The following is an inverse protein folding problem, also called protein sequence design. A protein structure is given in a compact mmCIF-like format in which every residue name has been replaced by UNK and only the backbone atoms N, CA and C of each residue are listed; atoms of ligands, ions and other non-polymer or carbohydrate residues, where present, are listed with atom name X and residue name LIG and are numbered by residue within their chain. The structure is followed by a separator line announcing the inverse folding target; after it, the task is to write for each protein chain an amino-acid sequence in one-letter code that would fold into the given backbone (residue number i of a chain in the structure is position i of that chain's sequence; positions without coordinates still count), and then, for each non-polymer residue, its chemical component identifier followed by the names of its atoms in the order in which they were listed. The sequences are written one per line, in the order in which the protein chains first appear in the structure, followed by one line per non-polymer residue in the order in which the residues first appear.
data_IF_090357895513
#
_entry.id   IF_090357895513
#
_cell.length_a   1.000
_cell.length_b   1.000
_cell.length_c   1.000
_cell.angle_alpha   90.00
_cell.angle_beta   90.00
_cell.angle_gamma   90.00
#
_symmetry.space_group_name_H-M   'P 1'
#
loop_
_entity.id
_entity.type
_entity.pdbx_description
1 polymer ?
#
# COMPACT_ATOMS: atom_id res chain seq x y z
N UNK A 1 -28.32 6.10 21.41
CA UNK A 1 -27.62 7.38 20.83
C UNK A 1 -27.81 6.77 18.83
N UNK A 2 -28.36 7.12 18.07
CA UNK A 2 -28.35 6.09 16.57
C UNK A 2 -27.83 6.88 16.09
N UNK A 3 -26.80 5.72 15.16
CA UNK A 3 -25.20 6.09 14.65
C UNK A 3 -25.36 6.94 13.74
N UNK A 4 -26.34 7.50 12.82
CA UNK A 4 -26.69 8.28 12.25
C UNK A 4 -26.14 9.82 12.61
N UNK A 5 -26.28 10.24 13.76
CA UNK A 5 -26.26 11.25 14.39
C UNK A 5 -24.78 11.57 14.66
N UNK A 6 -23.93 10.87 15.03
CA UNK A 6 -22.39 11.31 15.48
C UNK A 6 -21.33 11.42 14.23
N UNK A 7 -21.17 10.25 12.51
CA UNK A 7 -21.16 11.05 11.75
C UNK A 7 -21.52 12.34 11.31
N UNK A 8 -22.83 12.46 11.18
CA UNK A 8 -23.12 14.07 11.04
C UNK A 8 -22.19 15.04 11.79
N UNK A 9 -22.15 15.07 12.49
CA UNK A 9 -21.32 15.76 13.49
C UNK A 9 -19.94 15.77 13.13
N UNK A 10 -19.09 14.73 12.80
CA UNK A 10 -17.40 14.87 12.55
C UNK A 10 -17.66 15.63 10.81
N UNK A 11 -18.58 15.05 10.93
CA UNK A 11 -18.80 15.46 8.88
C UNK A 11 -18.55 17.53 8.92
N UNK A 12 -19.75 17.82 9.55
CA UNK A 12 -19.90 19.47 9.76
C UNK A 12 -18.97 19.98 11.06
N UNK A 13 -18.11 19.29 11.82
CA UNK A 13 -16.98 19.84 11.98
C UNK A 13 -15.97 20.27 10.92
N UNK A 14 -15.49 19.20 9.97
CA UNK A 14 -14.40 19.30 8.93
C UNK A 14 -14.89 20.21 8.01
N UNK A 15 -16.16 20.26 7.38
CA UNK A 15 -16.28 21.65 6.61
C UNK A 15 -16.53 22.76 7.41
N UNK A 16 -17.36 22.94 9.00
CA UNK A 16 -17.34 24.33 9.21
C UNK A 16 -16.12 25.08 9.08
N UNK A 17 -14.87 24.31 9.47
CA UNK A 17 -13.23 25.21 9.42
C UNK A 17 -13.29 25.19 8.17
N UNK A 18 -13.49 24.87 7.13
CA UNK A 18 -13.01 25.26 6.17
C UNK A 18 -13.88 26.39 5.29
N UNK A 19 -15.24 26.81 6.04
CA UNK A 19 -15.68 28.25 5.85
C UNK A 19 -15.46 29.14 6.26
N UNK A 20 -14.84 28.88 7.48
CA UNK A 20 -14.52 30.01 8.33
C UNK A 20 -12.58 31.02 8.08
N UNK A 21 -12.37 30.44 7.12
CA UNK A 21 -11.03 31.15 6.31
C UNK A 21 -10.52 31.98 5.95
N UNK A 22 -10.28 33.47 6.60
CA UNK A 22 -10.10 34.42 5.79
C UNK A 22 -9.43 34.34 4.54
N UNK A 23 -9.41 34.50 3.53
CA UNK A 23 -8.57 34.30 2.40
C UNK A 23 -7.38 34.78 2.85
N UNK A 24 -6.21 33.91 2.41
CA UNK A 24 -4.88 34.36 2.82
C UNK A 24 -4.74 35.41 1.84
N UNK A 25 -3.83 36.41 1.64
CA UNK A 25 -3.22 36.95 0.88
C UNK A 25 -2.80 36.09 -0.15
N UNK A 26 -3.07 36.47 -1.60
CA UNK A 26 -2.27 36.39 -2.43
C UNK A 26 -0.96 36.81 -2.45
N UNK A 27 -0.11 35.56 -2.62
CA UNK A 27 1.32 36.06 -2.65
C UNK A 27 1.31 36.05 -4.11
N UNK A 28 1.15 37.72 -4.66
CA UNK A 28 1.47 37.96 -5.85
C UNK A 28 2.59 36.94 -6.53
N UNK A 29 2.73 36.06 -7.85
CA UNK A 29 3.59 35.53 -8.43
C UNK A 29 4.45 36.74 -8.93
N UNK A 30 5.44 37.11 -7.93
CA UNK A 30 6.50 38.10 -8.28
C UNK A 30 7.52 37.28 -9.17
N UNK A 31 7.36 37.37 -10.67
CA UNK A 31 8.55 37.33 -11.98
C UNK A 31 9.79 37.22 -11.57
N UNK A 32 10.38 37.17 -10.36
CA UNK A 32 11.92 37.45 -9.88
C UNK A 32 12.65 35.97 -11.06
N UNK A 33 12.44 37.16 -12.17
CA UNK A 33 13.76 36.43 -13.26
C UNK A 33 14.79 36.98 -12.48
N UNK A 34 15.04 36.32 -11.44
CA UNK A 34 16.48 36.42 -10.75
C UNK A 34 17.39 35.09 -10.88
N UNK A 35 18.57 34.82 -10.23
CA UNK A 35 19.90 33.93 -9.87
C UNK A 35 19.10 33.04 -10.14
N UNK A 36 17.71 32.36 -9.97
CA UNK A 36 17.29 31.22 -9.18
C UNK A 36 17.54 30.09 -10.48
N UNK A 37 16.89 31.16 -11.99
CA UNK A 37 16.93 30.19 -13.24
C UNK A 37 18.36 29.56 -13.51
N UNK A 38 18.82 29.93 -12.69
CA UNK A 38 20.95 29.06 -13.02
C UNK A 38 20.45 27.72 -12.57
N UNK A 39 20.05 27.96 -11.42
CA UNK A 39 20.09 26.73 -10.52
C UNK A 39 18.62 25.56 -10.37
N UNK A 40 17.78 25.96 -11.78
CA UNK A 40 16.92 25.08 -11.97
C UNK A 40 17.76 23.49 -12.50
N UNK A 41 16.99 22.51 -12.40
CA UNK A 41 17.70 21.33 -12.02
C UNK A 41 17.10 20.86 -13.40
N UNK A 42 17.92 19.27 -13.82
CA UNK A 42 17.57 18.75 -14.87
C UNK A 42 16.18 18.01 -14.79
N UNK A 43 15.16 18.15 -14.06
CA UNK A 43 14.05 17.30 -13.16
C UNK A 43 13.18 18.38 -12.85
N UNK A 44 11.86 18.59 -12.91
CA UNK A 44 10.98 20.04 -12.39
C UNK A 44 11.00 19.47 -11.14
N UNK A 45 11.21 20.40 -10.34
CA UNK A 45 11.16 20.58 -8.63
C UNK A 45 12.65 20.46 -8.24
N UNK A 46 14.05 20.29 -8.92
CA UNK A 46 14.96 19.83 -8.15
C UNK A 46 15.69 20.94 -8.78
N UNK A 47 16.91 21.32 -8.00
CA UNK A 47 18.19 22.10 -7.86
C UNK A 47 19.00 21.74 -8.62
N UNK A 48 20.21 22.40 -9.57
CA UNK A 48 21.35 21.99 -9.96
C UNK A 48 21.93 21.84 -9.04
N UNK A 49 23.24 20.94 -9.00
CA UNK A 49 24.27 21.02 -7.82
C UNK A 49 25.64 21.81 -8.61
N UNK A 50 26.22 22.89 -8.35
CA UNK A 50 27.11 23.29 -9.21
C UNK A 50 28.50 22.37 -9.44
N UNK A 51 28.82 22.28 -10.86
CA UNK A 51 30.08 21.36 -10.64
C UNK A 51 29.78 20.39 -10.79
N UNK A 52 28.84 19.59 -10.69
CA UNK A 52 28.63 18.03 -10.44
C UNK A 52 27.97 17.39 -11.37
N UNK A 53 27.03 18.32 -12.48
CA UNK A 53 26.08 17.50 -13.27
C UNK A 53 24.31 17.07 -12.78
N UNK A 54 24.95 16.78 -11.16
CA UNK A 54 23.38 16.71 -10.47
C UNK A 54 22.71 17.35 -10.27
N UNK A 55 21.14 17.09 -10.15
CA UNK A 55 20.11 17.54 -9.58
C UNK A 55 19.61 16.80 -8.53
N UNK A 56 19.11 17.62 -7.50
CA UNK A 56 18.56 17.17 -6.55
C UNK A 56 17.27 17.97 -6.21
N UNK A 57 16.60 17.20 -5.50
CA UNK A 57 15.00 17.64 -4.74
C UNK A 57 14.47 16.83 -3.65
N UNK A 58 13.90 17.65 -3.01
CA UNK A 58 13.25 17.51 -1.83
C UNK A 58 11.84 17.63 -1.91
N UNK A 59 11.04 16.64 -1.56
CA UNK A 59 9.59 17.31 -0.86
C UNK A 59 8.73 16.13 0.01
N UNK A 60 7.37 16.22 -0.02
CA UNK A 60 6.96 15.09 0.71
C UNK A 60 5.45 15.22 0.97
N UNK A 61 4.45 15.24 2.12
CA UNK A 61 3.43 15.31 2.47
C UNK A 61 2.96 15.58 3.82
N UNK A 62 2.74 16.35 4.79
CA UNK A 62 1.75 16.39 6.00
C UNK A 62 0.39 15.66 5.47
N UNK A 63 0.06 14.93 6.21
CA UNK A 63 -1.11 14.08 6.59
C UNK A 63 -1.68 13.92 7.45
N UNK A 64 -3.46 14.47 8.04
CA UNK A 64 -3.95 14.09 9.53
C UNK A 64 -4.93 12.90 9.05
N UNK A 65 -4.77 11.81 9.60
CA UNK A 65 -6.33 11.31 9.27
C UNK A 65 -7.12 10.81 10.85
N UNK A 66 -8.44 11.16 10.69
CA UNK A 66 -9.00 10.80 12.24
C UNK A 66 -10.05 9.85 11.67
N UNK A 67 -9.91 8.16 12.90
CA UNK A 67 -10.76 7.28 12.37
C UNK A 67 -11.40 7.10 13.10
N UNK A 68 -12.87 6.39 12.82
CA UNK A 68 -14.09 5.93 13.69
C UNK A 68 -13.99 4.88 13.57
N UNK A 69 -13.32 3.81 13.95
CA UNK A 69 -13.70 1.91 14.04
C UNK A 69 -15.22 1.65 14.57
N UNK A 70 -15.24 0.92 14.05
CA UNK A 70 -16.27 -0.12 14.80
C UNK A 70 -15.84 -1.35 15.63
N UNK A 71 -15.73 -1.83 16.32
CA UNK A 71 -14.50 -2.61 16.90
C UNK A 71 -13.59 -2.37 16.65
N UNK A 72 -12.96 -2.21 18.22
CA UNK A 72 -11.38 -2.08 18.41
C UNK A 72 -10.67 -3.24 17.40
N UNK A 73 -10.02 -2.83 16.46
CA UNK A 73 -9.14 -3.72 15.67
C UNK A 73 -7.92 -3.67 16.49
N UNK A 74 -7.62 -3.67 17.78
CA UNK A 74 -6.96 -3.60 18.71
C UNK A 74 -6.43 -5.26 18.70
N UNK A 75 -5.01 -5.29 17.67
CA UNK A 75 -4.55 -6.69 18.10
C UNK A 75 -4.25 -7.13 19.07
N UNK A 76 -4.76 -8.14 19.17
CA UNK A 76 -4.19 -9.09 20.51
C UNK A 76 -2.70 -8.91 20.71
N UNK A 77 -2.19 -8.24 21.52
CA UNK A 77 -0.27 -7.70 21.61
C UNK A 77 0.33 -6.14 21.05
N UNK A 78 -0.77 -5.14 21.49
CA UNK A 78 -0.57 -4.01 21.26
C UNK A 78 0.47 -3.07 21.20
N UNK A 79 -0.05 -3.26 19.21
CA UNK A 79 0.65 -2.46 18.32
C UNK A 79 0.26 -1.81 17.46
N UNK A 80 -1.12 -1.20 17.93
CA UNK A 80 -1.79 -0.08 17.67
C UNK A 80 -1.92 0.11 15.72
N UNK A 81 -1.75 -1.33 15.27
CA UNK A 81 -1.64 -0.58 14.03
C UNK A 81 -2.95 -1.13 12.90
N UNK A 82 -4.03 -2.24 13.25
CA UNK A 82 -5.13 -1.65 12.91
C UNK A 82 -5.87 -0.28 13.11
N UNK A 83 -5.45 0.47 14.40
CA UNK A 83 -5.92 1.18 14.39
C UNK A 83 -5.78 2.78 13.72
N UNK A 84 -4.91 2.84 12.70
CA UNK A 84 -3.99 3.59 11.86
C UNK A 84 -4.66 3.54 10.69
N UNK A 85 -4.93 2.24 10.09
CA UNK A 85 -4.84 1.62 8.93
C UNK A 85 -5.91 0.06 8.58
N UNK A 86 -6.77 -0.05 7.73
CA UNK A 86 -7.23 -1.56 7.80
C UNK A 86 -6.24 -2.36 7.74
N UNK A 87 -5.78 -3.48 8.55
CA UNK A 87 -5.38 -4.64 8.61
C UNK A 87 -5.71 -5.70 8.33
N UNK A 88 -6.65 -6.52 7.30
CA UNK A 88 -7.68 -7.53 7.04
C UNK A 88 -7.33 -8.90 8.31
N UNK A 89 -6.17 -9.00 8.50
CA UNK A 89 -5.94 -10.27 9.77
C UNK A 89 -6.41 -9.87 10.83
N UNK A 90 -6.62 -8.17 11.20
CA UNK A 90 -6.88 -8.06 12.21
C UNK A 90 -8.19 -7.92 13.07
N UNK A 91 -9.35 -8.14 11.40
CA UNK A 91 -10.41 -7.48 11.80
C UNK A 91 -11.27 -8.61 13.03
N UNK A 92 -11.31 -8.30 14.08
CA UNK A 92 -11.84 -9.41 14.65
C UNK A 92 -13.07 -10.46 14.40
N UNK A 93 -12.91 -11.53 14.37
CA UNK A 93 -14.15 -12.62 14.14
C UNK A 93 -14.43 -13.18 15.71
N UNK A 94 -15.84 -13.72 15.25
CA UNK A 94 -17.02 -14.36 16.34
C UNK A 94 -17.27 -12.93 17.28
N UNK A 95 -18.24 -13.68 18.45
CA UNK A 95 -18.34 -12.58 19.40
C UNK A 95 -17.12 -11.78 20.43
N UNK A 96 -16.98 -10.36 19.94
CA UNK A 96 -16.45 -9.63 20.17
C UNK A 96 -17.08 -8.40 21.31
N UNK A 97 -17.18 -7.79 22.30
CA UNK A 97 -18.06 -6.80 23.15
C UNK A 97 -18.53 -5.96 22.32
N UNK A 98 -19.55 -5.28 22.69
CA UNK A 98 -19.76 -3.93 21.91
C UNK A 98 -19.14 -3.15 22.72
N UNK A 99 -18.07 -2.44 22.75
CA UNK A 99 -17.30 -1.51 23.32
C UNK A 99 -17.57 -0.03 22.47
N UNK A 100 -18.80 -0.03 21.73
CA UNK A 100 -18.97 1.12 20.40
C UNK A 100 -18.12 1.19 19.43
N UNK A 101 -17.62 3.30 19.40
CA UNK A 101 -16.80 3.53 18.50
C UNK A 101 -15.39 3.91 19.26
N UNK A 102 -14.52 3.06 18.54
CA UNK A 102 -12.57 3.48 18.68
C UNK A 102 -12.17 5.25 17.86
N UNK A 103 -11.87 5.87 18.55
CA UNK A 103 -12.00 7.43 17.81
C UNK A 103 -10.37 7.63 17.77
N UNK A 104 -9.58 7.81 17.03
CA UNK A 104 -7.91 8.15 16.50
C UNK A 104 -7.50 9.00 15.93
N UNK A 105 -6.48 9.58 16.03
CA UNK A 105 -5.83 10.71 15.33
C UNK A 105 -4.23 10.53 14.98
N UNK A 106 -4.17 10.28 13.81
CA UNK A 106 -2.98 9.99 13.25
C UNK A 106 -2.67 10.42 11.79
N UNK A 107 -0.95 10.92 12.26
CA UNK A 107 0.20 11.64 11.17
C UNK A 107 0.97 10.52 10.97
N UNK A 108 1.04 9.50 10.78
CA UNK A 108 2.36 8.97 10.42
C UNK A 108 2.31 8.58 9.03
N UNK A 109 1.15 8.60 8.32
CA UNK A 109 1.27 8.62 6.73
C UNK A 109 2.07 9.99 6.24
N UNK A 110 1.79 11.05 6.95
CA UNK A 110 3.21 12.00 6.54
C UNK A 110 4.07 11.54 6.19
N UNK A 111 4.86 11.92 5.26
CA UNK A 111 6.57 11.46 4.33
C UNK A 111 7.10 12.59 3.71
N UNK A 112 7.85 12.09 4.00
CA UNK A 112 9.44 13.33 3.20
C UNK A 112 10.44 12.16 2.26
N UNK A 113 10.39 12.48 1.22
CA UNK A 113 11.38 12.04 0.04
C UNK A 113 12.54 12.88 -0.38
N UNK A 114 13.42 12.32 -0.64
CA UNK A 114 14.47 12.80 -1.63
C UNK A 114 14.99 12.40 -2.85
N UNK A 115 15.32 12.86 -3.93
CA UNK A 115 15.53 12.86 -5.21
C UNK A 115 16.92 12.96 -5.83
N UNK A 116 17.47 12.17 -6.50
CA UNK A 116 18.57 12.81 -7.48
C UNK A 116 18.00 12.65 -8.53
N UNK A 117 19.14 13.23 -9.91
CA UNK A 117 18.73 12.89 -11.29
C UNK A 117 20.57 13.53 -11.58
N UNK A 118 20.51 12.87 -12.48
CA UNK A 118 21.96 13.04 -13.26
C UNK A 118 22.43 12.36 -15.14
N UNK A 119 21.89 12.72 -15.81
CA UNK A 119 22.06 12.41 -17.34
C UNK A 119 23.80 11.58 -17.82
N UNK A 120 23.45 10.41 -17.69
CA UNK A 120 25.11 10.20 -18.28
C UNK A 120 24.62 9.17 -19.93
N UNK A 121 26.21 8.66 -19.90
CA UNK A 121 25.98 7.88 -21.31
C UNK A 121 25.77 6.85 -21.14
N UNK A 122 25.75 5.93 -20.02
CA UNK A 122 24.49 4.69 -19.62
C UNK A 122 23.30 4.99 -19.66
N UNK A 123 22.51 5.99 -19.43
CA UNK A 123 21.16 6.63 -19.24
C UNK A 123 21.10 7.21 -18.45
N UNK A 124 19.76 7.87 -18.06
CA UNK A 124 19.73 8.29 -16.95
C UNK A 124 20.19 8.05 -15.61
N UNK A 125 21.13 8.23 -14.93
CA UNK A 125 20.99 7.70 -13.35
C UNK A 125 19.88 8.77 -12.30
N UNK A 126 19.13 7.84 -11.38
CA UNK A 126 18.42 8.70 -10.44
C UNK A 126 18.32 7.56 -9.30
N UNK A 127 18.44 8.58 -7.99
CA UNK A 127 18.11 7.66 -7.10
C UNK A 127 17.04 8.40 -6.50
N UNK A 128 16.70 7.79 -5.64
CA UNK A 128 15.01 7.97 -4.81
C UNK A 128 15.41 7.40 -3.09
N UNK A 129 14.91 8.16 -2.07
CA UNK A 129 14.96 7.79 -0.86
C UNK A 129 13.59 8.45 -0.22
N UNK A 130 12.34 7.62 0.14
CA UNK A 130 11.13 8.02 0.97
C UNK A 130 11.12 7.28 2.10
N UNK A 131 10.82 8.18 3.51
CA UNK A 131 10.23 7.47 4.46
C UNK A 131 8.53 8.10 4.69
N UNK A 132 8.55 7.04 5.76
CA UNK A 132 7.42 7.61 6.89
C UNK A 132 7.47 7.19 7.97
N UNK A 133 6.41 7.33 8.83
CA UNK A 133 6.19 7.06 10.53
C UNK A 133 5.21 6.29 10.56
N UNK A 134 5.48 4.81 10.17
CA UNK A 134 4.25 3.98 10.45
C UNK A 134 5.66 2.51 10.67
N UNK A 135 6.49 2.77 11.30
CA UNK A 135 6.99 1.70 12.08
C UNK A 135 6.49 1.41 13.48
N UNK A 136 6.24 0.13 13.05
CA UNK A 136 5.32 -0.54 14.67
C UNK A 136 6.54 -0.70 15.57
N UNK A 137 7.51 -0.62 15.99
CA UNK A 137 8.44 -0.94 16.90
C UNK A 137 9.12 0.37 17.60
N UNK A 138 8.27 1.41 17.30
CA UNK A 138 8.56 2.58 17.62
C UNK A 138 8.09 2.65 19.68
N UNK A 139 9.38 3.43 20.22
CA UNK A 139 9.38 3.88 21.70
C UNK A 139 8.44 4.76 21.99
N UNK A 140 7.20 5.25 21.34
CA UNK A 140 6.39 6.52 21.23
C UNK A 140 5.05 5.75 21.38
N UNK A 141 4.73 6.40 22.52
CA UNK A 141 2.87 6.27 22.48
C UNK A 141 2.58 7.19 22.42
N UNK A 142 0.97 7.36 22.86
CA UNK A 142 -0.02 8.96 22.80
C UNK A 142 -0.11 9.17 24.01
N UNK A 143 0.45 8.45 25.31
CA UNK A 143 0.44 8.98 26.77
C UNK A 143 1.05 9.98 26.71
N UNK A 144 3.01 10.00 25.95
CA UNK A 144 4.06 11.10 26.30
C UNK A 144 4.16 11.66 25.38
N UNK A 145 4.28 11.19 24.12
CA UNK A 145 4.99 12.47 22.91
C UNK A 145 4.30 12.07 21.63
N UNK A 146 3.72 11.55 21.02
CA UNK A 146 3.38 10.65 19.99
C UNK A 146 4.43 10.73 18.81
N UNK A 147 5.79 10.37 19.46
CA UNK A 147 6.60 10.12 18.48
C UNK A 147 6.73 8.76 18.28
N UNK A 148 7.46 8.90 16.85
CA UNK A 148 7.24 7.51 15.91
C UNK A 148 8.50 7.61 15.06
N UNK A 149 8.82 6.36 14.93
CA UNK A 149 9.99 6.19 14.12
C UNK A 149 10.10 6.17 13.02
N UNK A 150 10.73 7.01 11.77
CA UNK A 150 11.04 6.69 10.43
C UNK A 150 11.02 5.48 10.08
N UNK A 151 10.41 5.00 9.21
CA UNK A 151 10.09 3.91 8.40
C UNK A 151 10.54 3.86 7.02
N UNK A 152 11.57 3.17 6.33
CA UNK A 152 11.82 3.46 4.99
C UNK A 152 11.19 2.60 4.23
N UNK A 153 10.20 3.35 2.91
CA UNK A 153 9.46 3.02 2.06
C UNK A 153 10.38 2.35 0.51
N UNK A 154 10.94 3.24 0.42
CA UNK A 154 11.51 3.37 -1.31
C UNK A 154 13.06 3.97 -0.79
N UNK A 155 14.32 2.82 -0.90
CA UNK A 155 15.71 3.47 -1.49
C UNK A 155 15.85 2.92 -2.15
N UNK A 156 16.38 3.27 -3.68
CA UNK A 156 16.68 2.41 -4.28
C UNK A 156 17.43 3.49 -5.87
N UNK A 157 18.21 3.18 -6.47
CA UNK A 157 18.76 3.93 -7.63
C UNK A 157 18.52 3.44 -9.05
N UNK A 158 18.58 4.24 -9.69
CA UNK A 158 18.32 3.36 -11.38
C UNK A 158 19.29 3.94 -11.99
N UNK A 159 19.73 3.37 -13.26
CA UNK A 159 20.82 3.67 -14.08
C UNK A 159 20.14 3.03 -15.54
N UNK A 160 19.70 3.94 -16.65
CA UNK A 160 19.74 3.57 -17.72
C UNK A 160 17.84 2.42 -17.43
N UNK A 161 18.09 1.28 -18.04
CA UNK A 161 17.05 0.03 -17.79
C UNK A 161 17.13 -0.44 -16.40
N UNK A 162 18.35 -0.50 -16.06
CA UNK A 162 18.43 -0.93 -14.47
C UNK A 162 17.92 -0.63 -13.15
N UNK A 163 17.31 -1.14 -12.34
CA UNK A 163 17.18 -0.73 -10.84
C UNK A 163 17.68 -1.48 -9.90
N UNK A 164 17.90 -0.72 -8.57
CA UNK A 164 18.38 -1.86 -7.92
C UNK A 164 18.73 -0.97 -6.15
N UNK A 165 18.24 -1.70 -5.16
CA UNK A 165 17.30 -1.50 -4.28
C UNK A 165 15.76 -1.86 -3.76
N UNK A 166 15.60 -1.03 -2.70
CA UNK A 166 14.10 -1.62 -2.32
C UNK A 166 12.75 -0.22 -2.56
N UNK A 167 12.22 -1.13 -3.40
CA UNK A 167 10.59 -0.46 -4.02
C UNK A 167 9.38 -1.55 -3.95
N UNK A 168 8.40 -1.18 -4.48
CA UNK A 168 7.58 -2.04 -4.64
C UNK A 168 8.18 -2.79 -5.40
N UNK A 169 7.61 -3.83 -5.18
CA UNK A 169 7.81 -5.29 -5.88
C UNK A 169 7.00 -5.15 -7.48
N UNK A 170 8.14 -5.99 -9.06
CA UNK A 170 7.88 -5.97 -9.74
C UNK A 170 6.43 -6.60 -10.13
N UNK A 171 6.72 -7.85 -9.16
CA UNK A 171 4.87 -8.53 -8.95
C UNK A 171 3.74 -7.37 -8.89
N UNK A 172 3.75 -5.75 -8.21
CA UNK A 172 3.08 -5.43 -7.99
C UNK A 172 2.67 -3.99 -8.95
N UNK A 173 1.61 -3.68 -9.72
CA UNK A 173 1.25 -2.30 -10.14
C UNK A 173 0.62 -1.35 -9.38
N UNK A 174 1.80 0.00 -9.06
CA UNK A 174 1.51 0.62 -8.28
C UNK A 174 0.40 2.00 -8.42
N UNK A 175 0.21 1.27 -10.16
CA UNK A 175 -1.22 2.79 -10.40
C UNK A 175 -2.24 1.78 -10.36
N UNK A 176 -2.60 0.97 -10.03
CA UNK A 176 -3.63 0.06 -9.92
C UNK A 176 -4.35 0.11 -8.78
N UNK A 177 -3.47 0.79 -7.57
CA UNK A 177 -4.21 1.09 -6.02
C UNK A 177 -4.89 2.67 -6.14
N UNK A 178 -6.09 1.98 -5.63
CA UNK A 178 -7.43 2.63 -5.67
C UNK A 178 -7.28 4.33 -5.17
N UNK A 179 -7.35 5.49 -4.94
CA UNK A 179 -7.35 6.69 -4.68
C UNK A 179 -8.28 6.45 -3.21
N UNK A 180 -7.76 6.00 -2.56
CA UNK A 180 -8.01 5.64 -0.67
C UNK A 180 -7.86 6.51 -0.40
N UNK A 181 -8.39 7.00 1.11
CA UNK A 181 -7.88 7.90 2.18
C UNK A 181 -6.85 6.63 3.45
N UNK A 182 -7.51 5.59 3.06
CA UNK A 182 -6.75 4.74 4.08
C UNK A 182 -5.37 4.20 3.26
N UNK A 183 -4.28 3.91 4.16
CA UNK A 183 -2.94 4.01 3.74
C UNK A 183 -2.72 3.12 3.14
N UNK A 184 -3.33 1.37 3.01
CA UNK A 184 -3.49 0.46 1.61
C UNK A 184 -4.71 0.68 1.03
N UNK A 185 -5.47 1.00 1.47
CA UNK A 185 -6.65 1.16 0.90
C UNK A 185 -7.87 -0.43 0.27
N UNK A 186 -7.67 -1.57 -0.38
CA UNK A 186 -7.65 -2.63 -0.82
C UNK A 186 -7.36 -4.13 0.02
N UNK A 187 -8.39 -4.70 0.26
CA UNK A 187 -8.13 -5.97 1.21
C UNK A 187 -7.37 -6.56 0.53
N UNK A 188 -7.56 -6.84 -0.59
CA UNK A 188 -7.45 -7.84 -1.99
C UNK A 188 -6.33 -7.60 -3.02
N UNK A 189 -5.59 -5.98 -2.57
CA UNK A 189 -4.36 -5.84 -3.10
C UNK A 189 -3.21 -6.57 -3.25
N UNK A 190 -2.40 -7.00 -4.02
CA UNK A 190 -1.26 -6.77 -4.17
C UNK A 190 -0.27 -5.36 -3.64
N UNK A 191 0.37 -6.30 -2.45
CA UNK A 191 1.00 -4.84 -1.69
C UNK A 191 2.18 -5.06 -1.18
N UNK A 192 3.35 -5.00 -2.16
CA UNK A 192 4.65 -5.50 -1.45
C UNK A 192 5.54 -4.49 -1.65
N UNK A 193 6.91 -4.01 -0.83
CA UNK A 193 8.00 -3.20 -1.03
C UNK A 193 8.76 -3.82 -0.34
N UNK A 194 9.99 -4.46 -1.08
CA UNK A 194 11.36 -5.11 -1.14
C UNK A 194 12.74 -4.90 -1.66
N UNK A 195 13.96 -4.99 -1.39
CA UNK A 195 14.86 -5.15 -2.33
C UNK A 195 15.03 -6.23 -3.17
N UNK A 196 15.50 -5.37 -4.24
CA UNK A 196 15.09 -5.75 -5.76
C UNK A 196 16.86 -5.26 -6.58
N UNK A 197 17.07 -6.40 -7.76
CA UNK A 197 17.43 -5.91 -8.57
C UNK A 197 16.18 -6.18 -10.06
N UNK A 198 15.90 -4.88 -10.86
CA UNK A 198 14.97 -5.18 -11.71
C UNK A 198 15.84 -4.27 -13.22
N UNK A 199 15.59 -5.02 -14.12
CA UNK A 199 15.72 -4.50 -15.88
C UNK A 199 14.14 -4.66 -16.44
N UNK A 200 14.26 -3.23 -16.83
CA UNK A 200 13.31 -2.98 -17.36
C UNK A 200 13.44 -2.72 -18.99
N UNK A 201 13.10 -3.54 -20.01
CA UNK A 201 13.69 -3.24 -21.70
C UNK A 201 12.24 -2.68 -22.42
N UNK A 202 11.96 -1.19 -22.26
CA UNK A 202 11.09 -0.98 -23.34
C UNK A 202 11.46 -1.59 -25.06
N UNK A 203 9.80 -1.56 -25.24
CA UNK A 203 9.91 -2.05 -26.57
C UNK A 203 8.87 -1.21 -27.39
N UNK A 204 9.41 -0.14 -28.40
CA UNK A 204 8.79 0.69 -28.83
C UNK A 204 8.25 1.80 -27.70
N UNK A 205 7.70 2.56 -28.01
CA UNK A 205 6.41 3.19 -27.44
C UNK A 205 5.95 2.80 -26.08
N UNK A 206 4.75 1.83 -26.70
CA UNK A 206 3.93 1.49 -26.00
C UNK A 206 4.41 0.35 -24.60
N UNK A 207 4.83 -0.44 -25.22
CA UNK A 207 5.50 -2.00 -24.60
C UNK A 207 7.04 -1.60 -23.37
N UNK A 208 6.87 -2.91 -22.79
CA UNK A 208 7.91 -2.85 -22.20
C UNK A 208 7.93 -4.42 -21.06
N UNK A 209 8.92 -5.13 -21.25
CA UNK A 209 9.20 -6.18 -20.49
C UNK A 209 10.20 -6.26 -19.35
N UNK A 210 9.61 -6.12 -18.07
CA UNK A 210 10.61 -6.60 -16.74
C UNK A 210 10.69 -7.90 -16.62
N UNK A 211 11.75 -8.04 -16.06
CA UNK A 211 12.89 -8.92 -14.86
C UNK A 211 13.50 -8.74 -13.60
N UNK A 212 12.57 -9.40 -12.65
CA UNK A 212 13.47 -8.83 -11.27
C UNK A 212 13.60 -10.22 -10.75
N UNK A 213 14.68 -9.93 -9.83
CA UNK A 213 15.08 -10.88 -8.70
C UNK A 213 14.92 -9.84 -7.28
N UNK A 214 14.35 -10.64 -6.62
CA UNK A 214 13.92 -9.82 -5.26
C UNK A 214 14.18 -10.90 -3.64
N UNK A 215 14.20 -10.17 -3.14
CA UNK A 215 14.48 -10.56 -1.54
C UNK A 215 13.36 -11.60 -1.38
N UNK A 216 13.82 -13.10 -0.66
CA UNK A 216 12.67 -13.92 -0.41
C UNK A 216 12.36 -14.06 0.79
N UNK A 217 11.33 -14.27 1.56
CA UNK A 217 10.66 -14.59 2.82
C UNK A 217 9.72 -15.68 2.61
N UNK A 218 10.03 -16.57 3.41
CA UNK A 218 9.02 -17.46 3.51
C UNK A 218 8.12 -17.27 4.93
N UNK A 219 6.86 -17.55 4.48
CA UNK A 219 5.88 -17.83 6.14
C UNK A 219 4.83 -18.61 5.73
N UNK A 220 5.15 -18.66 6.41
CA UNK A 220 3.80 -20.52 7.00
C UNK A 220 3.13 -20.29 8.15
N UNK A 221 1.81 -21.22 8.42
CA UNK A 221 0.83 -21.28 8.72
C UNK A 221 1.39 -22.62 9.59
N UNK A 222 1.52 -22.83 11.22
CA UNK A 222 1.58 -23.92 11.95
C UNK A 222 0.09 -24.64 12.10
N UNK A 223 0.11 -26.04 12.56
CA UNK A 223 -0.78 -27.09 12.92
C UNK A 223 -1.79 -26.30 13.92
N UNK A 224 -1.15 -25.21 14.60
CA UNK A 224 -1.72 -24.67 15.16
C UNK A 224 -2.27 -23.01 15.32
N UNK A 225 -2.22 -22.86 14.05
CA UNK A 225 -2.87 -21.87 13.34
C UNK A 225 -1.87 -20.23 13.58
N UNK A 226 -0.67 -20.91 13.85
CA UNK A 226 0.29 -19.38 14.69
C UNK A 226 1.35 -19.79 13.25
N UNK A 227 1.07 -18.20 12.88
CA UNK A 227 2.36 -17.54 12.17
C UNK A 227 3.74 -18.32 12.17
N UNK A 228 4.67 -19.19 11.25
CA UNK A 228 5.86 -18.71 11.74
C UNK A 228 6.95 -18.61 10.28
N UNK A 229 7.94 -17.63 10.78
CA UNK A 229 9.39 -17.10 9.47
C UNK A 229 10.14 -17.75 10.20
N UNK A 230 10.47 -19.11 8.92
CA UNK A 230 11.60 -19.96 9.12
C UNK A 230 12.89 -18.70 9.02
N UNK A 231 13.18 -17.92 7.76
CA UNK A 231 14.67 -17.25 7.68
C UNK A 231 15.23 -17.93 7.08
N UNK A 232 15.06 -19.34 6.36
CA UNK A 232 16.37 -20.17 5.65
C UNK A 232 15.96 -19.93 3.71
N UNK A 233 15.36 -19.26 3.39
CA UNK A 233 15.63 -19.02 1.97
C UNK A 233 16.52 -18.79 1.53
N UNK A 234 16.95 -19.60 0.00
CA UNK A 234 18.19 -19.39 -0.60
C UNK A 234 17.88 -18.54 -1.55
N UNK A 235 16.66 -19.16 -2.93
CA UNK A 235 16.87 -19.05 -4.05
C UNK A 235 15.82 -17.70 -3.93
N UNK A 236 16.45 -16.29 -4.76
CA UNK A 236 15.59 -15.11 -4.76
C UNK A 236 14.37 -15.45 -5.36
N UNK A 237 13.17 -14.60 -5.05
CA UNK A 237 11.76 -14.83 -6.21
C UNK A 237 11.88 -13.84 -7.08
N UNK A 238 12.11 -14.68 -8.22
CA UNK A 238 11.53 -14.58 -9.49
C UNK A 238 10.42 -13.61 -10.46
N UNK A 239 10.32 -12.72 -11.04
CA UNK A 239 9.47 -11.80 -11.52
C UNK A 239 9.68 -11.67 -12.95
N UNK A 240 8.66 -11.84 -13.38
CA UNK A 240 8.73 -11.23 -15.09
C UNK A 240 6.96 -10.77 -15.33
N UNK A 241 7.51 -10.10 -15.96
CA UNK A 241 6.10 -9.09 -16.41
C UNK A 241 6.10 -8.56 -18.21
N UNK A 242 5.25 -8.03 -18.25
CA UNK A 242 5.00 -7.12 -19.40
C UNK A 242 3.82 -5.94 -18.66
N UNK A 243 4.07 -4.96 -19.61
CA UNK A 243 3.47 -3.75 -19.33
C UNK A 243 3.35 -3.03 -20.69
N UNK A 244 2.08 -2.64 -20.62
CA UNK A 244 1.44 -1.85 -21.98
C UNK A 244 1.09 -0.51 -21.29
N UNK A 245 1.77 0.70 -21.76
CA UNK A 245 1.47 1.95 -21.21
C UNK A 245 1.21 2.87 -22.45
N UNK A 246 0.39 4.12 -22.30
CA UNK A 246 -0.17 4.93 -23.58
C UNK A 246 -1.44 6.13 -22.83
N UNK A 247 -1.49 6.96 -23.40
CA UNK A 247 -2.24 7.83 -22.94
C UNK A 247 -4.27 7.36 -22.44
N UNK A 248 -4.34 6.09 -22.70
CA UNK A 248 -5.17 5.28 -21.62
C UNK A 248 -4.93 4.44 -21.00
N UNK A 249 -3.88 5.11 -20.22
CA UNK A 249 -2.96 4.57 -19.04
C UNK A 249 -2.52 3.42 -19.31
N UNK A 250 -2.38 2.39 -18.27
CA UNK A 250 -1.33 1.19 -18.31
C UNK A 250 -1.73 0.05 -17.61
N UNK A 251 -1.47 -0.97 -18.03
CA UNK A 251 -1.89 -2.48 -17.42
C UNK A 251 -0.11 -2.86 -18.01
N UNK A 252 -0.40 -4.16 -16.67
CA UNK A 252 0.87 -4.72 -16.36
C UNK A 252 0.01 -6.20 -16.60
N UNK A 253 0.70 -7.52 -16.65
CA UNK A 253 0.48 -8.86 -16.70
C UNK A 253 2.35 -9.32 -16.00
N UNK A 254 2.02 -9.80 -14.69
CA UNK A 254 2.94 -10.22 -14.15
C UNK A 254 3.12 -11.49 -13.57
N UNK A 255 4.18 -12.60 -13.35
CA UNK A 255 4.29 -13.89 -13.09
C UNK A 255 5.74 -13.91 -11.74
N UNK A 256 5.04 -14.74 -10.57
CA UNK A 256 5.99 -14.52 -9.87
C UNK A 256 6.27 -16.17 -10.21
N UNK A 257 7.66 -16.75 -9.66
CA UNK A 257 7.91 -18.55 -9.02
C UNK A 257 8.87 -17.92 -7.82
N UNK A 258 8.92 -18.74 -7.37
CA UNK A 258 9.49 -18.55 -5.49
C UNK A 258 9.96 -20.23 -4.89
N UNK A 259 10.38 -20.21 -4.48
CA UNK A 259 11.06 -21.06 -3.63
C UNK A 259 10.14 -20.55 -2.04
N UNK A 260 9.87 -21.56 -1.41
CA UNK A 260 9.57 -21.51 0.01
C UNK A 260 9.85 -22.38 0.93
N UNK A 261 10.84 -22.15 1.71
CA UNK A 261 11.79 -23.22 2.45
C UNK A 261 12.08 -22.81 3.97
N UNK A 262 11.93 -23.87 4.67
CA UNK A 262 12.11 -23.88 5.76
C UNK A 262 13.34 -25.24 6.11
N UNK A 263 14.36 -24.98 7.21
CA UNK A 263 15.43 -25.98 7.63
C UNK A 263 15.53 -26.05 9.39
N UNK A 264 14.87 -27.06 9.49
CA UNK A 264 14.49 -27.21 10.63
C UNK A 264 15.58 -28.28 11.16
N UNK A 265 16.65 -28.48 11.05
CA UNK A 265 17.53 -29.53 10.65
C UNK A 265 17.11 -31.13 9.25
N UNK A 266 16.45 -30.45 9.02
CA UNK A 266 15.68 -32.09 8.15
C UNK A 266 15.34 -31.42 6.59
N UNK A 267 15.34 -29.82 6.08
CA UNK A 267 15.22 -29.30 5.24
C UNK A 267 14.08 -29.40 4.20
N UNK A 268 13.21 -28.39 4.37
CA UNK A 268 11.87 -28.85 3.48
C UNK A 268 11.99 -27.46 2.34
N UNK A 269 11.81 -27.89 1.15
CA UNK A 269 11.11 -26.86 0.28
C UNK A 269 10.03 -27.18 -0.76
N UNK A 270 9.24 -26.06 -1.16
CA UNK A 270 7.84 -26.31 -1.94
C UNK A 270 8.10 -24.89 -3.11
N UNK A 271 8.41 -25.28 -4.40
CA UNK A 271 8.39 -24.24 -5.44
C UNK A 271 6.53 -23.64 -5.40
N UNK A 272 6.92 -22.56 -5.50
CA UNK A 272 5.46 -21.28 -5.65
C UNK A 272 5.48 -20.53 -6.56
N UNK A 273 4.08 -19.89 -6.98
CA UNK A 273 4.12 -19.03 -7.83
C UNK A 273 2.59 -18.37 -8.24
N UNK A 274 2.73 -17.81 -8.68
CA UNK A 274 1.56 -16.65 -9.19
C UNK A 274 1.17 -16.05 -10.28
N UNK A 275 0.14 -15.10 -11.22
CA UNK A 275 0.35 -14.20 -11.79
C UNK A 275 -0.05 -13.06 -11.52
N UNK A 276 -0.44 -11.89 -11.80
CA UNK A 276 -1.32 -11.08 -11.29
C UNK A 276 -1.32 -10.04 -13.03
N UNK A 277 -2.73 -9.50 -12.95
CA UNK A 277 -2.83 -8.86 -13.98
C UNK A 277 -3.53 -7.45 -12.97
N UNK A 278 -3.15 -6.17 -13.51
CA UNK A 278 -3.00 -5.13 -13.13
C UNK A 278 -2.78 -3.72 -13.62
N UNK A 279 -3.73 -2.57 -13.48
CA UNK A 279 -3.83 -1.30 -14.27
C UNK A 279 -4.56 -0.14 -13.67
N UNK A 280 -4.80 0.67 -14.16
CA UNK A 280 -5.26 1.79 -14.49
C UNK A 280 -5.68 2.25 -15.88
N UNK A 281 -6.82 2.71 -15.98
CA UNK A 281 -7.30 2.27 -17.34
C UNK A 281 -8.08 4.19 -17.33
N UNK A 282 -8.11 4.90 -18.35
CA UNK A 282 -8.72 6.22 -18.33
C UNK A 282 -10.10 5.87 -19.26
N UNK A 283 -11.17 5.91 -18.95
CA UNK A 283 -12.12 5.54 -19.19
C UNK A 283 -13.16 7.23 -19.96
N UNK A 284 -12.70 7.80 -19.31
CA UNK A 284 -13.18 9.22 -19.91
C UNK A 284 -12.43 10.58 -19.93
N UNK A 285 -12.12 11.73 -19.78
CA UNK A 285 -10.99 12.58 -19.93
C UNK A 285 -10.10 12.54 -18.30
N UNK A 286 -10.94 12.39 -17.28
CA UNK A 286 -10.34 12.51 -15.80
C UNK A 286 -10.69 11.02 -15.19
N UNK A 287 -11.73 10.78 -15.15
CA UNK A 287 -12.27 9.26 -14.85
C UNK A 287 -11.73 7.99 -15.11
N UNK A 288 -11.05 7.36 -14.42
CA UNK A 288 -10.65 5.77 -14.08
C UNK A 288 -11.07 4.83 -13.79
N UNK A 289 -10.63 3.31 -14.48
CA UNK A 289 -10.51 2.24 -13.59
C UNK A 289 -9.36 1.69 -13.35
N UNK A 290 -9.32 1.34 -11.92
CA UNK A 290 -8.44 0.85 -11.43
C UNK A 290 -8.71 -0.75 -10.72
N UNK A 291 -7.53 -1.58 -11.04
CA UNK A 291 -8.20 -3.03 -10.90
C UNK A 291 -6.34 -3.90 -10.83
N UNK A 292 -6.87 -4.99 -9.70
CA UNK A 292 -5.69 -5.79 -9.76
C UNK A 292 -6.30 -7.14 -9.25
N UNK A 293 -5.87 -7.95 -10.67
CA UNK A 293 -6.81 -9.72 -10.00
C UNK A 293 -5.31 -10.57 -9.78
N UNK A 294 -5.41 -11.34 -8.66
CA UNK A 294 -3.37 -12.15 -8.68
C UNK A 294 -4.25 -13.57 -8.09
N UNK A 295 -3.85 -14.42 -8.92
CA UNK A 295 -4.01 -15.75 -8.57
C UNK A 295 -2.70 -16.13 -8.61
N UNK A 296 -2.61 -17.87 -7.31
CA UNK A 296 -0.85 -18.48 -7.40
C UNK A 296 -1.44 -19.05 -5.91
N UNK A 297 -0.35 -19.63 -5.79
CA UNK A 297 -0.13 -20.65 -4.74
C UNK A 297 1.48 -20.24 -3.73
N UNK A 298 1.34 -20.10 -2.47
CA UNK A 298 2.84 -19.34 -1.47
C UNK A 298 2.92 -17.69 -2.28
N UNK A 299 1.50 -17.35 -2.41
CA UNK A 299 1.74 -15.62 -2.49
C UNK A 299 2.13 -14.90 -1.15
N UNK A 300 1.60 -15.52 0.17
CA UNK A 300 2.42 -14.61 1.42
C UNK A 300 2.31 -13.27 0.98
N UNK A 301 3.76 -12.86 1.44
CA UNK A 301 3.52 -11.26 1.90
C UNK A 301 3.23 -10.48 0.58
N UNK A 302 3.16 -11.10 -0.49
CA UNK A 302 2.68 -9.92 -1.68
C UNK A 302 1.43 -10.15 -1.85
N UNK A 303 0.56 -10.59 -0.99
CA UNK A 303 -0.84 -10.32 -1.53
C UNK A 303 -1.19 -9.74 0.47
N UNK A 304 -2.29 -8.54 0.42
CA UNK A 304 -3.32 -8.16 1.23
C UNK A 304 -1.98 -8.20 2.55
N UNK A 305 -1.04 -7.56 2.87
CA UNK A 305 -0.23 -7.47 4.06
C UNK A 305 -0.05 -8.79 4.65
N UNK A 306 0.30 -9.77 3.64
CA UNK A 306 0.36 -11.36 4.40
C UNK A 306 -0.62 -11.58 5.19
N UNK A 307 -1.70 -11.34 4.96
CA UNK A 307 -2.83 -12.09 5.80
C UNK A 307 -3.54 -13.18 5.48
N UNK A 308 -2.84 -13.81 4.92
CA UNK A 308 -2.35 -15.51 4.57
C UNK A 308 -0.90 -16.02 4.12
N UNK A 309 -0.55 -16.63 5.35
CA UNK A 309 0.97 -17.24 4.98
C UNK A 309 1.18 -17.99 3.93
N UNK A 310 2.49 -17.80 3.20
CA UNK A 310 2.78 -18.68 1.76
C UNK A 310 2.02 -20.54 1.78
N UNK A 311 2.96 -20.66 3.04
CA UNK A 311 2.16 -22.39 2.83
C UNK A 311 2.02 -22.94 4.52
N UNK A 312 1.83 -24.50 4.43
CA UNK A 312 1.72 -24.88 5.89
C UNK A 312 2.81 -25.38 6.35
N UNK A 313 3.21 -25.64 7.66
CA UNK A 313 3.99 -26.08 8.50
C UNK A 313 3.25 -26.85 9.10
N UNK A 314 3.85 -28.42 9.10
CA UNK A 314 3.09 -29.50 10.19
C UNK A 314 3.85 -29.94 10.99
N UNK A 315 3.37 -30.53 11.96
CA UNK A 315 3.87 -31.03 13.36
C UNK A 315 5.26 -31.57 12.82
N UNK A 316 5.68 -32.28 12.25
CA UNK A 316 6.99 -32.65 12.14
C UNK A 316 7.85 -31.60 11.76
N UNK A 317 7.71 -30.17 11.52
CA UNK A 317 8.40 -29.01 10.98
C UNK A 317 8.65 -29.01 9.66
N UNK A 318 7.50 -29.63 8.76
CA UNK A 318 8.02 -29.73 7.48
C UNK A 318 7.04 -28.77 6.86
N UNK A 319 7.22 -27.80 5.77
CA UNK A 319 6.66 -27.35 5.12
C UNK A 319 5.61 -28.44 4.24
N UNK A 320 4.30 -28.38 4.21
CA UNK A 320 3.52 -29.55 3.23
C UNK A 320 2.67 -28.63 2.12
N UNK A 321 2.58 -27.70 1.94
CA UNK A 321 1.97 -27.49 0.95
C UNK A 321 2.02 -25.92 0.95
N UNK A 322 2.03 -25.62 -0.37
CA UNK A 322 2.13 -23.97 -0.79
C UNK A 322 0.16 -23.73 -0.73
N UNK A 323 -0.30 -22.17 0.32
CA UNK A 323 -1.59 -22.34 0.28
C UNK A 323 -2.11 -21.46 -1.29
N UNK A 324 -2.84 -22.30 -1.98
CA UNK A 324 -3.61 -21.32 -3.13
C UNK A 324 -4.39 -20.04 -2.83
N UNK A 325 -4.22 -19.22 -3.18
CA UNK A 325 -5.21 -17.40 -2.95
C UNK A 325 -5.45 -16.65 -4.31
N UNK A 326 -6.30 -16.52 -4.24
CA UNK A 326 -6.76 -15.61 -5.30
C UNK A 326 -7.11 -14.02 -4.55
N UNK A 327 -6.95 -13.54 -5.08
CA UNK A 327 -7.30 -11.69 -4.71
C UNK A 327 -7.47 -10.85 -5.85
N UNK A 328 -8.08 -9.69 -5.29
CA UNK A 328 -8.27 -8.74 -5.96
C UNK A 328 -8.83 -7.60 -5.24
N UNK A 329 -8.70 -6.35 -6.53
CA UNK A 329 -10.07 -5.43 -6.57
C UNK A 329 -10.39 -4.84 -7.92
N UNK A 330 -11.47 -4.09 -7.78
CA UNK A 330 -11.92 -3.19 -8.83
C UNK A 330 -12.08 -1.82 -8.56
N UNK A 331 -12.13 -0.78 -8.76
CA UNK A 331 -11.97 0.60 -8.36
C UNK A 331 -12.80 1.50 -9.53
N UNK A 332 -13.50 2.41 -9.43
CA UNK A 332 -13.79 3.68 -10.28
C UNK A 332 -13.75 5.06 -9.33
N UNK A 333 -12.67 5.91 -9.96
CA UNK A 333 -13.06 6.97 -9.88
C UNK A 333 -13.37 7.77 -10.79
N UNK A 334 -14.25 8.64 -10.29
CA UNK A 334 -15.26 9.61 -10.99
C UNK A 334 -14.82 11.09 -10.25
N UNK A 335 -14.60 12.08 -11.54
CA UNK A 335 -14.39 13.79 -11.34
C UNK A 335 -15.79 14.21 -11.74
N UNK A 336 -16.55 14.91 -10.17
CA UNK A 336 -17.53 15.75 -10.22
C UNK A 336 -17.11 17.01 -10.81
N UNK A 337 -15.94 17.37 -10.54
CA UNK A 337 -15.55 18.64 -11.00
C UNK A 337 -13.85 18.73 -11.25
N UNK A 338 -13.38 20.25 -10.97
CA UNK A 338 -11.83 20.17 -10.82
C UNK A 338 -11.52 20.02 -9.08
N UNK A 339 -12.55 19.92 -8.41
CA UNK A 339 -11.95 20.38 -7.39
C UNK A 339 -12.91 19.49 -6.56
N UNK A 340 -13.82 18.41 -7.08
CA UNK A 340 -14.46 17.24 -6.23
C UNK A 340 -14.17 16.05 -7.01
N UNK A 341 -13.51 14.82 -6.32
CA UNK A 341 -13.52 13.45 -7.00
C UNK A 341 -13.91 12.58 -6.08
N UNK A 342 -14.63 11.15 -6.27
CA UNK A 342 -14.98 10.17 -5.50
C UNK A 342 -14.49 9.08 -6.34
N UNK A 343 -14.17 8.10 -5.53
CA UNK A 343 -13.63 6.41 -5.78
C UNK A 343 -14.70 5.54 -5.04
N UNK A 344 -15.45 4.62 -5.71
CA UNK A 344 -15.84 3.25 -5.12
C UNK A 344 -15.09 1.93 -5.48
N UNK A 345 -14.67 1.46 -4.61
CA UNK A 345 -13.88 0.12 -4.84
C UNK A 345 -14.28 -1.48 -3.60
N UNK A 346 -14.59 -2.33 -4.90
CA UNK A 346 -15.07 -3.84 -4.25
C UNK A 346 -13.21 -4.45 -4.29
N UNK A 347 -13.29 -5.18 -2.95
CA UNK A 347 -11.93 -6.23 -2.89
C UNK A 347 -12.36 -7.27 -2.29
N UNK A 348 -11.69 -7.95 -2.75
CA UNK A 348 -12.08 -9.50 -2.00
C UNK A 348 -10.18 -9.97 -1.95
N UNK A 349 -10.20 -11.55 -1.05
CA UNK A 349 -9.33 -12.02 -0.84
C UNK A 349 -10.00 -13.72 -0.13
N UNK A 350 -9.33 -14.97 -1.29
CA UNK A 350 -9.79 -16.30 -0.64
C UNK A 350 -8.30 -16.89 -0.58
N UNK A 351 -8.63 -17.70 0.30
CA UNK A 351 -7.95 -18.35 0.72
C UNK A 351 -8.18 -20.43 0.89
N UNK A 352 -6.92 -21.34 0.04
CA UNK A 352 -7.61 -22.53 0.55
C UNK A 352 -6.84 -23.26 1.36
N UNK A 353 -6.87 -23.60 2.49
CA UNK A 353 -6.05 -24.06 3.56
C UNK A 353 -6.32 -25.53 3.41
N UNK A 354 -5.60 -26.36 3.92
CA UNK A 354 -5.26 -27.71 3.66
C UNK A 354 -6.51 -27.98 4.96
N UNK A 355 -7.17 -29.60 5.00
CA UNK A 355 -8.02 -29.68 5.97
C UNK A 355 -7.62 -29.56 7.21
N UNK A 356 -6.42 -29.70 7.35
CA UNK A 356 -5.46 -29.53 8.68
C UNK A 356 -5.45 -28.24 9.66
N UNK A 357 -6.07 -26.88 9.25
CA UNK A 357 -6.26 -25.98 9.41
C UNK A 357 -7.82 -25.72 9.72
N UNK A 358 -8.35 -26.54 9.40
CA UNK A 358 -10.13 -26.02 9.22
C UNK A 358 -11.17 -26.04 10.69
N UNK A 359 -10.01 -26.24 11.60
CA UNK A 359 -10.67 -25.94 12.81
C UNK A 359 -10.14 -25.03 13.58
N UNK A 360 -9.27 -23.95 12.71
CA UNK A 360 -8.24 -23.30 13.22
C UNK A 360 -8.59 -21.63 12.79
N UNK A 361 -8.55 -20.77 13.84
CA UNK A 361 -8.98 -19.32 13.27
C UNK A 361 -8.16 -18.71 12.13
N UNK A 362 -7.67 -19.40 11.37
CA UNK A 362 -6.74 -18.60 9.96
C UNK A 362 -7.78 -17.75 8.81
N UNK A 363 -7.52 -16.92 8.56
CA UNK A 363 -8.28 -16.45 7.48
C UNK A 363 -8.49 -16.83 6.16
N UNK A 364 -9.59 -17.35 5.88
CA UNK A 364 -10.09 -18.03 4.43
C UNK A 364 -10.26 -16.93 3.71
N UNK A 365 -11.55 -16.04 3.71
CA UNK A 365 -11.55 -15.17 3.03
C UNK A 365 -11.73 -13.89 3.64
N UNK A 366 -11.62 -12.72 2.75
CA UNK A 366 -11.67 -10.98 3.13
C UNK A 366 -12.46 -10.60 1.74
N UNK A 367 -13.53 -9.34 2.16
CA UNK A 367 -14.18 -8.77 1.42
C UNK A 367 -14.19 -7.38 1.51
N UNK A 368 -14.16 -6.35 1.30
CA UNK A 368 -13.68 -5.08 1.38
C UNK A 368 -14.49 -4.34 0.50
N UNK A 369 -15.06 -2.98 1.26
CA UNK A 369 -15.74 -1.83 0.36
C UNK A 369 -15.51 -0.59 0.67
N UNK A 370 -15.24 0.08 -0.18
CA UNK A 370 -14.77 1.58 0.18
C UNK A 370 -15.36 2.76 -0.68
N UNK A 371 -15.86 3.70 0.08
CA UNK A 371 -16.41 5.04 -0.64
C UNK A 371 -16.05 6.15 -0.31
N UNK A 372 -15.56 7.01 -1.32
CA UNK A 372 -15.13 8.28 -0.54
C UNK A 372 -15.77 9.73 -1.02
N UNK A 373 -15.17 10.48 -0.63
CA UNK A 373 -15.32 11.84 -1.49
C UNK A 373 -14.53 12.88 -1.35
N UNK A 374 -13.68 13.38 -2.14
CA UNK A 374 -12.33 13.97 -1.99
C UNK A 374 -12.39 15.26 -2.87
N UNK A 375 -11.90 16.77 -1.59
CA UNK A 375 -11.79 18.22 -2.05
C UNK A 375 -10.60 18.48 -2.49
N UNK A 376 -10.13 19.01 -3.14
CA UNK A 376 -9.01 19.51 -3.29
C UNK A 376 -9.28 20.99 -4.06
N UNK A 377 -9.19 21.73 -2.79
CA UNK A 377 -9.63 23.60 -3.28
C UNK A 377 -8.55 24.21 -3.57
N UNK A 378 -7.09 23.58 -3.61
CA UNK A 378 -6.23 24.67 -4.44
C UNK A 378 -4.98 23.40 -4.34
N UNK A 379 -4.72 23.89 -5.54
CA UNK A 379 -2.95 22.67 -6.15
C UNK A 379 -2.40 21.91 -4.49
N UNK A 380 -1.98 20.63 -4.49
CA UNK A 380 -1.20 20.34 -3.34
C UNK A 380 -1.92 20.26 -2.26
N UNK A 381 -3.10 20.49 -1.68
CA UNK A 381 -4.28 20.21 -0.63
C UNK A 381 -5.37 19.72 -1.03
N UNK A 382 -5.34 18.74 -0.12
CA UNK A 382 -6.85 17.75 -0.71
C UNK A 382 -7.37 17.59 1.09
N UNK A 383 -8.84 17.58 0.94
CA UNK A 383 -9.41 16.99 2.05
C UNK A 383 -10.26 15.42 1.78
N UNK A 384 -10.70 14.66 2.12
CA UNK A 384 -11.55 14.08 2.50
C UNK A 384 -12.28 13.53 3.24
N UNK A 385 -13.63 12.17 2.88
CA UNK A 385 -14.16 11.38 3.73
C UNK A 385 -14.21 10.33 2.91
N UNK A 386 -14.08 9.41 3.90
CA UNK A 386 -14.04 7.83 3.37
C UNK A 386 -15.15 7.13 4.35
N UNK A 387 -16.00 6.23 3.41
CA UNK A 387 -16.30 4.76 4.27
C UNK A 387 -16.21 3.86 3.76
N UNK A 388 -15.17 3.22 4.89
CA UNK A 388 -14.44 1.42 4.74
C UNK A 388 -15.26 0.02 5.63
N UNK A 389 -15.63 -0.62 4.83
CA UNK A 389 -16.40 -1.73 5.48
C UNK A 389 -15.73 -3.22 4.61
N UNK A 390 -15.03 -3.85 5.90
CA UNK A 390 -14.66 -5.33 5.07
C UNK A 390 -15.19 -6.48 6.45
N UNK A 391 -15.38 -7.27 5.68
CA UNK A 391 -15.43 -8.80 6.41
C UNK A 391 -14.66 -9.48 6.08
N UNK A 392 -14.20 -10.29 7.27
CA UNK A 392 -13.35 -11.32 7.58
C UNK A 392 -13.71 -12.66 8.40
N UNK A 393 -13.85 -13.94 7.35
CA UNK A 393 -13.89 -15.15 7.78
C UNK A 393 -12.86 -16.10 7.97
N UNK A 394 -13.11 -16.77 8.82
CA UNK A 394 -12.16 -18.06 9.13
C UNK A 394 -12.23 -18.76 9.08
N UNK A 395 -11.36 -20.55 9.08
CA UNK A 395 -11.90 -21.72 8.84
C UNK A 395 -12.63 -22.10 9.84
N UNK A 396 -12.71 -21.94 11.04
CA UNK A 396 -13.84 -22.42 12.06
C UNK A 396 -14.93 -21.39 11.78
N UNK A 397 -15.47 -21.53 10.92
CA UNK A 397 -17.01 -20.66 10.03
C UNK A 397 -17.16 -19.22 10.69
N UNK A 398 -16.41 -19.37 11.89
CA UNK A 398 -16.63 -17.87 12.37
C UNK A 398 -16.31 -16.43 11.46
N UNK A 399 -16.64 -15.85 11.51
CA UNK A 399 -16.91 -13.92 10.88
C UNK A 399 -17.04 -12.74 11.54
N UNK A 400 -16.26 -11.89 11.42
CA UNK A 400 -16.47 -10.83 11.88
C UNK A 400 -16.87 -9.24 10.67
N UNK A 401 -17.18 -8.28 11.10
CA UNK A 401 -17.22 -6.73 9.97
C UNK A 401 -16.48 -5.79 10.72
N UNK A 402 -15.62 -5.17 10.29
CA UNK A 402 -15.22 -3.62 10.68
C UNK A 402 -15.78 -2.71 9.38
N UNK A 403 -16.54 -2.02 10.70
CA UNK A 403 -16.54 -0.37 10.28
C UNK A 403 -15.73 0.77 10.52
N UNK A 404 -15.39 1.30 9.23
CA UNK A 404 -14.57 2.48 9.49
C UNK A 404 -15.46 3.40 9.11
N UNK A 405 -15.09 4.52 9.37
CA UNK A 405 -14.91 6.30 8.72
C UNK A 405 -13.74 7.10 9.23
N UNK A 406 -13.35 7.21 8.16
CA UNK A 406 -11.87 8.23 7.70
C UNK A 406 -12.34 9.50 7.43
N UNK A 407 -11.65 10.44 8.17
CA UNK A 407 -11.64 12.15 7.25
C UNK A 407 -10.12 12.20 7.29
N UNK A 408 -9.82 12.63 6.64
CA UNK A 408 -7.97 12.96 6.04
C UNK A 408 -7.75 14.48 5.71
N UNK A 409 -6.74 15.29 6.35
CA UNK A 409 -6.08 16.97 5.70
C UNK A 409 -4.81 16.41 5.26
N UNK A 410 -4.44 16.43 3.92
CA UNK A 410 -3.15 16.12 3.70
C UNK A 410 -2.90 17.85 2.52
N UNK A 411 -1.39 17.48 2.38
CA UNK A 411 -0.73 19.26 2.34
C UNK A 411 0.41 18.47 1.56
N UNK A 412 0.64 18.60 0.36
CA UNK A 412 1.77 18.56 -0.60
C UNK A 412 3.07 19.74 -0.53
N UNK A 413 4.60 19.55 -0.11
CA UNK A 413 5.52 20.44 -0.51
C UNK A 413 6.07 19.81 -1.38
#
# INVERSE_FOLDING_TARGET
MSPGSFGALVVAAALSVVMTGQAAPQLAEDQAEGPLAILEGGLPGTIKIPNTGLSMGFGGYVKLDVNMSSRGAEAAGGTNAGDQFVIPSLIPVGEVPDDGYQLTFNARESRIWWKAFMPTDWGNFNAYVEVDFYAFQSPGDERVSNSFAPRMRHAYGTLGPLLAGQTWSTFMNASSIPDALDFVGSTGATFARQPQIRWTQPIGELFSILVAVESPETTATSSVGARVTPGDDRIPDIVLGAKVSGTFGNVTLTFIGRELRADNGNGSSLFAGGASVAGRVFVAERDNIRFNFTAGTGLGRYVSLNTVNAAFWNDDGHLQSAIPTFSGHFAYQHHWSSLFRSSATFSFLQALHPEELSDRPVTNQVLGGIVNLLFSPIPRTTFGVEYYVARRSVETGEDGVLHRFQSSAKFVF
#
